data_IF_642369438041
#
_entry.id   IF_642369438041
#
_cell.length_a   1.000
_cell.length_b   1.000
_cell.length_c   1.000
_cell.angle_alpha   90.00
_cell.angle_beta   90.00
_cell.angle_gamma   90.00
#
_symmetry.space_group_name_H-M   'P 1'
#
loop_
_entity.id
_entity.type
_entity.pdbx_description
1 polymer ?
#
# COMPACT_ATOMS: atom_id res chain seq x y z
N UNK A 1 11.63 -25.11 18.29
CA UNK A 1 12.19 -23.81 18.09
C UNK A 1 11.82 -23.41 16.73
N UNK A 2 11.52 -24.11 15.80
CA UNK A 2 10.94 -23.02 14.15
C UNK A 2 10.14 -22.48 14.38
N UNK A 3 8.85 -22.64 15.16
CA UNK A 3 7.84 -22.27 15.25
C UNK A 3 8.04 -20.89 15.62
N UNK A 4 8.61 -20.64 17.02
CA UNK A 4 8.81 -19.41 17.11
C UNK A 4 9.91 -18.36 16.58
N UNK A 5 10.83 -19.06 15.95
CA UNK A 5 11.50 -18.22 14.82
C UNK A 5 10.35 -17.55 13.54
N UNK A 6 9.48 -18.38 13.29
CA UNK A 6 8.41 -17.89 12.39
C UNK A 6 7.65 -16.50 12.98
N UNK A 7 7.31 -16.96 13.90
CA UNK A 7 6.50 -15.92 14.68
C UNK A 7 7.19 -14.50 14.77
N UNK A 8 8.45 -14.18 15.20
CA UNK A 8 9.37 -13.05 15.46
C UNK A 8 9.37 -13.08 13.80
N UNK A 9 9.33 -13.84 13.02
CA UNK A 9 9.66 -12.90 11.51
C UNK A 9 9.64 -11.43 11.52
N UNK A 10 10.02 -10.02 11.12
CA UNK A 10 10.29 -8.80 10.98
C UNK A 10 8.35 -8.39 10.42
N UNK A 11 7.86 -9.47 9.04
CA UNK A 11 6.59 -8.95 9.11
C UNK A 11 5.51 -9.24 10.45
N UNK A 12 5.70 -10.28 11.13
CA UNK A 12 4.67 -10.61 12.16
C UNK A 12 5.02 -9.44 13.47
N UNK A 13 6.12 -9.03 13.40
CA UNK A 13 6.47 -7.96 14.31
C UNK A 13 5.84 -6.78 14.10
N UNK A 14 5.63 -6.32 12.45
CA UNK A 14 5.28 -5.36 11.90
C UNK A 14 3.90 -5.48 12.19
N UNK A 15 3.05 -6.46 11.99
CA UNK A 15 1.75 -6.20 11.88
C UNK A 15 1.40 -6.29 13.58
N UNK A 16 2.03 -6.74 14.32
CA UNK A 16 1.78 -6.52 16.18
C UNK A 16 2.25 -5.26 16.23
N UNK A 17 2.91 -4.71 16.23
CA UNK A 17 3.16 -3.70 16.40
C UNK A 17 2.17 -2.86 15.83
N UNK A 18 1.26 -2.42 14.38
CA UNK A 18 -0.10 -1.90 14.10
C UNK A 18 -1.20 -1.89 14.75
N UNK A 19 -1.07 -3.34 15.53
CA UNK A 19 -2.57 -3.40 16.22
C UNK A 19 -2.14 -3.08 17.66
N UNK A 20 -0.67 -2.88 18.31
CA UNK A 20 -0.22 -2.30 19.25
C UNK A 20 -0.84 -0.41 19.13
N UNK A 21 -0.19 0.27 17.97
CA UNK A 21 -0.59 1.47 17.78
C UNK A 21 -1.80 1.62 17.49
N UNK A 22 -3.00 0.95 17.49
CA UNK A 22 -4.43 0.99 17.49
C UNK A 22 -4.53 0.91 18.60
N UNK A 23 -4.34 0.05 19.63
CA UNK A 23 -4.75 -0.08 21.23
C UNK A 23 -3.73 1.66 21.77
N UNK A 24 -2.94 1.87 21.64
CA UNK A 24 -2.37 3.09 21.97
C UNK A 24 -3.08 4.62 21.62
N UNK A 25 -3.02 4.41 19.97
CA UNK A 25 -3.95 5.87 20.38
C UNK A 25 -5.78 5.81 20.77
N UNK A 26 -6.31 4.41 21.17
CA UNK A 26 -6.73 4.06 22.19
C UNK A 26 -6.88 4.69 23.25
N UNK A 27 -6.04 4.01 24.23
CA UNK A 27 -5.74 4.42 25.70
C UNK A 27 -4.40 5.73 25.81
N UNK A 28 -3.71 6.23 24.75
CA UNK A 28 -2.72 7.47 25.78
C UNK A 28 -3.27 8.15 23.96
N UNK A 29 -4.24 8.76 23.72
CA UNK A 29 -4.85 9.88 22.94
C UNK A 29 -3.77 10.71 22.59
N UNK A 30 -3.12 10.83 21.60
CA UNK A 30 -2.60 12.05 21.34
C UNK A 30 -3.55 13.69 21.45
N UNK A 31 -3.14 14.59 22.28
CA UNK A 31 -3.62 15.84 22.15
C UNK A 31 -3.19 16.89 22.08
N UNK A 32 -4.46 17.70 21.04
CA UNK A 32 -2.88 18.66 20.71
C UNK A 32 -2.44 19.63 21.25
N UNK A 33 -2.83 19.65 22.40
CA UNK A 33 -2.01 20.28 23.96
C UNK A 33 -0.38 20.14 23.88
N UNK A 34 -0.02 18.59 23.40
CA UNK A 34 0.89 18.24 23.10
C UNK A 34 1.83 19.14 21.97
N UNK A 35 0.94 19.71 21.30
CA UNK A 35 1.91 20.55 20.02
C UNK A 35 2.83 21.54 20.43
N UNK A 36 2.88 22.10 21.72
CA UNK A 36 3.60 22.85 22.04
C UNK A 36 5.04 22.54 22.24
N UNK A 37 5.04 21.38 22.44
CA UNK A 37 6.53 20.74 22.97
C UNK A 37 6.93 19.81 21.60
N UNK A 38 6.03 18.88 21.17
CA UNK A 38 6.08 18.01 20.04
C UNK A 38 5.38 18.03 18.91
N UNK A 39 5.27 18.68 17.48
CA UNK A 39 4.12 18.75 16.55
C UNK A 39 4.57 17.33 15.71
N UNK A 40 3.22 15.78 15.80
CA UNK A 40 3.46 15.18 15.62
C UNK A 40 3.00 14.71 14.45
N UNK A 41 2.16 15.92 13.74
CA UNK A 41 1.49 15.86 12.12
C UNK A 41 2.82 16.14 11.27
N UNK A 42 3.67 17.47 12.15
CA UNK A 42 4.46 18.05 11.04
C UNK A 42 5.99 17.12 11.09
N UNK A 43 6.42 16.39 12.22
CA UNK A 43 7.11 15.11 12.22
C UNK A 43 6.63 13.94 11.16
N UNK A 44 5.61 13.59 10.97
CA UNK A 44 4.56 12.41 10.02
C UNK A 44 4.95 13.23 8.70
N UNK A 45 4.59 14.49 8.60
CA UNK A 45 4.50 15.76 7.22
C UNK A 45 6.11 15.30 6.55
N UNK A 46 7.00 15.52 7.42
CA UNK A 46 8.45 15.33 7.16
C UNK A 46 8.94 13.70 6.79
N UNK A 47 8.60 13.06 7.82
CA UNK A 47 8.98 11.62 7.50
C UNK A 47 8.07 11.40 5.91
N UNK A 48 6.94 11.52 5.95
CA UNK A 48 6.38 11.34 4.31
C UNK A 48 7.41 11.42 3.54
N UNK A 49 7.75 12.83 3.43
CA UNK A 49 8.82 13.89 2.30
C UNK A 49 10.14 13.01 2.38
N UNK A 50 10.41 12.66 3.77
CA UNK A 50 11.68 11.93 3.85
C UNK A 50 11.87 10.22 3.05
N UNK A 51 10.23 9.24 3.33
CA UNK A 51 9.83 8.05 2.60
C UNK A 51 10.02 8.27 0.99
N UNK A 52 9.59 9.23 0.40
CA UNK A 52 9.52 9.64 -1.01
C UNK A 52 10.65 10.10 -1.65
N UNK A 53 11.41 10.55 -0.48
CA UNK A 53 13.64 11.26 -1.11
C UNK A 53 13.90 9.77 -1.31
N UNK A 54 13.72 9.04 -0.43
CA UNK A 54 14.48 7.81 -0.31
C UNK A 54 13.78 6.57 -1.04
N UNK A 55 12.73 7.15 -1.40
CA UNK A 55 12.60 5.77 -2.79
C UNK A 55 13.03 6.35 -3.61
N UNK A 56 13.17 7.67 -4.52
CA UNK A 56 14.14 8.26 -5.13
C UNK A 56 15.84 7.92 -5.32
N UNK A 57 15.96 7.68 -3.94
CA UNK A 57 17.05 7.47 -4.18
C UNK A 57 17.60 5.85 -3.91
N UNK A 58 16.68 4.84 -3.86
CA UNK A 58 16.85 3.14 -4.20
C UNK A 58 16.76 3.15 -5.37
N UNK A 59 15.83 3.96 -6.26
CA UNK A 59 16.06 3.66 -7.55
C UNK A 59 17.13 3.68 -8.52
N UNK A 60 16.69 2.10 -8.58
CA UNK A 60 18.06 1.78 -10.15
C UNK A 60 17.19 1.66 -11.18
N UNK A 61 17.71 3.00 -11.88
CA UNK A 61 17.35 2.50 -13.53
C UNK A 61 17.93 1.73 -14.18
N UNK A 62 19.08 1.34 -14.04
CA UNK A 62 19.70 0.35 -14.27
C UNK A 62 18.52 -0.93 -14.91
N UNK A 63 18.38 -1.46 -13.33
CA UNK A 63 17.97 -2.44 -13.00
C UNK A 63 16.74 -2.64 -12.89
N UNK A 64 16.12 -1.70 -13.74
CA UNK A 64 15.01 -1.29 -13.92
C UNK A 64 14.59 -1.82 -15.51
N UNK A 65 15.67 -1.41 -16.52
CA UNK A 65 15.48 -1.50 -17.81
C UNK A 65 16.32 -2.96 -18.25
N UNK A 66 16.81 -3.47 -16.67
CA UNK A 66 17.79 -5.18 -17.59
C UNK A 66 16.60 -6.05 -17.63
N UNK A 67 15.31 -5.98 -17.26
CA UNK A 67 14.54 -7.06 -17.24
C UNK A 67 13.25 -6.80 -17.59
N UNK A 68 12.97 -5.67 -18.62
CA UNK A 68 12.50 -5.05 -19.30
C UNK A 68 11.86 -6.53 -20.64
N UNK A 69 13.06 -7.38 -21.03
CA UNK A 69 12.57 -8.28 -21.90
C UNK A 69 11.38 -9.50 -21.41
N UNK A 70 10.82 -9.82 -20.47
CA UNK A 70 9.66 -10.13 -19.55
C UNK A 70 8.40 -9.53 -19.84
N UNK A 71 8.12 -8.29 -21.18
CA UNK A 71 7.14 -7.37 -20.54
C UNK A 71 6.09 -7.87 -20.81
N UNK A 72 5.36 -8.87 -21.02
CA UNK A 72 4.20 -9.35 -20.91
C UNK A 72 4.21 -9.81 -19.27
N UNK A 73 4.72 -10.26 -18.65
CA UNK A 73 4.88 -10.15 -17.00
C UNK A 73 4.76 -9.26 -16.32
N UNK A 74 5.54 -7.86 -16.78
CA UNK A 74 5.18 -6.73 -16.18
C UNK A 74 4.03 -6.00 -16.72
N UNK A 75 3.49 -5.94 -17.76
CA UNK A 75 1.84 -5.32 -18.19
C UNK A 75 1.25 -6.25 -17.28
N UNK A 76 1.23 -7.78 -17.21
CA UNK A 76 -0.13 -8.24 -16.64
C UNK A 76 0.09 -8.02 -15.31
N UNK A 77 1.10 -7.61 -14.25
CA UNK A 77 1.14 -7.35 -13.07
C UNK A 77 0.58 -5.66 -13.08
N UNK A 78 0.97 -4.87 -13.58
CA UNK A 78 0.63 -3.79 -13.64
C UNK A 78 -1.12 -3.78 -14.08
N UNK A 79 -1.56 -3.80 -15.02
CA UNK A 79 -2.85 -4.13 -15.45
C UNK A 79 -3.17 -5.05 -14.20
N UNK A 80 -3.16 -6.07 -13.49
CA UNK A 80 -3.89 -6.52 -12.49
C UNK A 80 -3.58 -5.00 -11.53
N UNK A 81 -2.80 -4.55 -11.12
CA UNK A 81 -2.45 -3.97 -10.15
C UNK A 81 -3.33 -2.52 -10.34
N UNK A 82 -3.65 -2.19 -11.13
CA UNK A 82 -3.85 -0.86 -11.67
C UNK A 82 -5.14 -0.58 -12.11
N UNK A 83 -5.64 -1.67 -13.06
CA UNK A 83 -7.04 -1.81 -14.03
C UNK A 83 -7.86 -2.96 -13.04
N UNK A 84 -7.54 -4.31 -13.57
CA UNK A 84 -8.18 -4.88 -12.78
C UNK A 84 -8.77 -4.66 -11.32
N UNK A 85 -8.13 -4.33 -10.19
CA UNK A 85 -8.37 -4.00 -9.08
C UNK A 85 -9.95 -2.82 -9.43
N UNK A 86 -9.40 -1.74 -9.61
CA UNK A 86 -10.43 -0.33 -9.28
C UNK A 86 -10.92 -1.05 -10.22
N UNK A 87 -10.86 -1.93 -11.77
CA UNK A 87 -12.69 -2.13 -12.08
C UNK A 87 -13.39 -2.95 -11.28
N UNK A 88 -12.99 -3.83 -11.18
CA UNK A 88 -13.67 -5.01 -10.22
C UNK A 88 -14.68 -4.41 -8.79
N UNK A 89 -14.47 -3.35 -8.19
CA UNK A 89 -14.58 -2.08 -7.15
C UNK A 89 -15.43 -1.32 -7.84
N UNK A 90 -15.11 -0.56 -9.11
CA UNK A 90 -16.29 0.44 -10.04
C UNK A 90 -17.41 -0.38 -10.46
N UNK A 91 -17.47 -1.77 -10.38
CA UNK A 91 -18.83 -2.31 -10.95
C UNK A 91 -19.53 -2.12 -9.92
N UNK A 92 -19.74 -2.05 -8.38
CA UNK A 92 -20.44 -1.38 -7.82
C UNK A 92 -20.73 -0.11 -7.44
N UNK A 93 -20.07 0.69 -8.08
CA UNK A 93 -20.40 2.22 -8.13
C UNK A 93 -21.95 2.30 -8.06
N UNK A 94 -22.40 2.16 -9.16
CA UNK A 94 -23.77 2.19 -9.42
C UNK A 94 -24.94 2.23 -7.90
N UNK A 95 -24.71 0.72 -7.44
CA UNK A 95 -25.07 0.71 -6.01
C UNK A 95 -24.57 1.31 -4.79
N UNK A 96 -23.65 1.74 -4.74
CA UNK A 96 -22.79 2.89 -3.67
C UNK A 96 -23.12 4.35 -3.73
N UNK A 97 -23.51 4.97 -5.02
CA UNK A 97 -23.61 6.36 -5.39
C UNK A 97 -25.25 6.79 -4.55
N UNK A 98 -24.84 7.95 -4.08
CA UNK A 98 -26.24 8.59 -3.06
C UNK A 98 -26.68 7.79 -2.25
N UNK A 99 -25.98 6.80 -2.02
CA UNK A 99 -26.01 5.61 -0.65
C UNK A 99 -25.14 6.10 0.91
N UNK A 100 -25.29 5.82 1.85
CA UNK A 100 -24.75 6.25 3.49
C UNK A 100 -23.27 5.25 3.14
N UNK A 101 -23.46 4.09 2.39
CA UNK A 101 -22.27 2.86 1.93
C UNK A 101 -21.19 3.99 1.03
N UNK A 102 -21.49 5.01 0.55
CA UNK A 102 -20.44 5.44 -0.24
C UNK A 102 -19.41 5.77 -0.23
N UNK A 103 -18.92 6.32 1.05
CA UNK A 103 -17.49 6.26 1.71
C UNK A 103 -17.08 5.33 1.87
N UNK A 104 -17.67 3.92 2.47
CA UNK A 104 -17.12 2.39 2.42
C UNK A 104 -16.68 1.89 1.02
N UNK A 105 -17.77 2.22 -0.13
CA UNK A 105 -17.27 2.08 -1.35
C UNK A 105 -15.79 2.74 -1.64
N UNK A 106 -15.99 3.90 -1.59
CA UNK A 106 -14.69 5.00 -1.62
C UNK A 106 -13.60 4.30 -0.88
N UNK A 107 -13.62 3.79 0.37
CA UNK A 107 -12.60 3.39 0.80
C UNK A 107 -11.94 1.96 0.09
N UNK A 108 -12.95 1.25 0.09
CA UNK A 108 -12.44 -0.04 -0.79
C UNK A 108 -11.63 0.43 -2.35
N UNK A 109 -12.31 1.54 -2.63
CA UNK A 109 -11.47 1.71 -4.05
C UNK A 109 -10.52 2.22 -3.88
N UNK A 110 -10.20 2.91 -2.99
CA UNK A 110 -8.85 3.37 -2.40
C UNK A 110 -8.23 2.21 -2.49
N UNK A 111 -8.02 1.35 -1.52
CA UNK A 111 -7.56 0.25 -1.71
C UNK A 111 -7.15 -0.71 -3.04
N UNK A 112 -8.19 -0.47 -3.86
CA UNK A 112 -8.04 -1.44 -5.55
C UNK A 112 -6.86 -0.25 -6.08
N UNK A 113 -6.92 1.06 -5.87
CA UNK A 113 -6.27 2.08 -6.67
C UNK A 113 -4.39 2.16 -6.23
N UNK A 114 -4.40 1.25 -4.97
CA UNK A 114 -2.86 1.63 -4.21
C UNK A 114 -1.98 0.58 -5.36
N UNK A 115 -1.05 0.82 -5.15
CA UNK A 115 0.09 0.05 -5.64
C UNK A 115 0.74 -1.11 -5.26
N UNK A 116 1.28 -2.10 -5.62
CA UNK A 116 1.54 -3.61 -4.83
C UNK A 116 2.71 -3.29 -4.17
N UNK A 117 3.23 -4.18 -2.99
CA UNK A 117 4.30 -4.21 -2.16
C UNK A 117 5.20 -4.74 -2.89
N UNK A 118 6.40 -3.82 -2.04
CA UNK A 118 7.83 -3.84 -2.60
C UNK A 118 8.51 -5.29 -1.80
N UNK A 119 8.85 -4.86 -0.51
CA UNK A 119 9.43 -5.97 0.19
C UNK A 119 8.90 -7.04 0.36
N UNK A 120 7.48 -7.37 0.90
CA UNK A 120 6.53 -8.78 0.95
C UNK A 120 6.61 -9.47 -0.35
N UNK A 121 6.48 -8.91 -1.46
CA UNK A 121 6.08 -9.34 -2.98
C UNK A 121 7.80 -9.92 -3.17
N UNK A 122 9.03 -9.66 -2.97
CA UNK A 122 10.29 -10.48 -3.31
C UNK A 122 10.58 -10.88 -2.45
N UNK A 123 10.37 -11.17 -1.07
CA UNK A 123 10.48 -12.12 -0.17
C UNK A 123 9.81 -13.21 -0.83
N UNK A 124 8.07 -13.21 -0.09
CA UNK A 124 7.24 -14.57 -1.13
C UNK A 124 7.55 -14.95 -2.15
N UNK A 125 7.83 -14.21 -3.43
CA UNK A 125 8.26 -14.88 -4.90
C UNK A 125 9.87 -16.02 -4.39
N UNK A 126 10.31 -15.64 -3.63
CA UNK A 126 11.58 -15.95 -3.23
C UNK A 126 11.52 -17.00 -3.07
N UNK A 127 10.79 -16.93 -1.71
CA UNK A 127 10.34 -18.68 -0.54
C UNK A 127 9.74 -19.55 -1.76
N UNK A 128 8.92 -19.19 -2.63
CA UNK A 128 8.02 -19.61 -3.57
C UNK A 128 8.45 -20.49 -5.19
N UNK A 129 10.36 -19.77 -4.75
CA UNK A 129 10.87 -20.21 -6.00
C UNK A 129 10.45 -19.79 -7.71
N UNK A 130 10.06 -18.50 -7.77
CA UNK A 130 9.83 -17.73 -8.58
C UNK A 130 10.66 -16.74 -9.54
N UNK A 131 10.12 -15.89 -10.16
CA UNK A 131 11.23 -15.18 -10.91
C UNK A 131 11.29 -14.48 -10.05
N UNK A 132 12.34 -14.01 -9.14
CA UNK A 132 12.75 -13.37 -8.73
C UNK A 132 13.23 -11.96 -9.06
N UNK A 133 13.83 -11.61 -10.15
CA UNK A 133 13.90 -10.26 -10.68
C UNK A 133 13.30 -10.06 -11.54
N UNK A 134 11.93 -10.52 -11.87
CA UNK A 134 10.94 -9.60 -12.52
C UNK A 134 10.01 -9.08 -10.82
N UNK A 135 10.05 -9.79 -10.00
CA UNK A 135 9.62 -9.32 -8.74
C UNK A 135 10.51 -7.98 -8.24
N UNK A 136 11.49 -7.95 -8.52
CA UNK A 136 11.84 -6.56 -7.67
C UNK A 136 11.49 -5.90 -8.75
N UNK A 137 11.69 -5.82 -10.00
CA UNK A 137 11.32 -5.07 -11.15
C UNK A 137 9.69 -4.50 -11.29
N UNK A 138 8.85 -5.35 -10.94
CA UNK A 138 7.46 -5.15 -10.72
C UNK A 138 7.12 -4.16 -9.58
N UNK A 139 8.37 -4.40 -8.17
CA UNK A 139 7.85 -4.05 -7.02
C UNK A 139 8.24 -2.45 -7.38
N UNK A 140 9.54 -2.31 -7.91
CA UNK A 140 9.77 -1.18 -8.02
C UNK A 140 9.12 0.24 -8.55
N UNK A 141 8.77 -0.61 -9.79
CA UNK A 141 7.69 0.00 -11.14
C UNK A 141 6.16 -0.15 -10.72
N UNK A 142 5.53 -0.52 -10.14
CA UNK A 142 4.68 -0.71 -9.44
C UNK A 142 3.80 0.47 -8.24
N UNK A 143 5.20 0.92 -7.22
CA UNK A 143 5.29 2.53 -6.53
C UNK A 143 5.58 3.36 -7.30
N UNK A 144 5.86 3.35 -8.40
CA UNK A 144 6.16 4.74 -9.21
C UNK A 144 5.12 5.08 -9.73
N UNK A 145 4.22 4.07 -10.67
CA UNK A 145 3.24 4.12 -11.43
C UNK A 145 2.51 4.48 -10.29
N UNK A 146 1.94 3.97 -9.05
CA UNK A 146 1.11 4.23 -8.45
C UNK A 146 1.10 5.61 -7.47
N UNK A 147 2.30 6.18 -7.77
CA UNK A 147 2.25 8.05 -7.48
C UNK A 147 1.51 8.67 -8.24
N UNK A 148 1.51 8.08 -9.24
CA UNK A 148 0.68 9.11 -10.08
C UNK A 148 -0.74 8.52 -10.65
N UNK A 149 -0.80 7.04 -10.70
CA UNK A 149 -2.57 6.24 -10.71
C UNK A 149 -3.15 6.08 -9.59
N UNK A 150 -2.45 6.18 -8.52
CA UNK A 150 -3.72 6.26 -7.24
C UNK A 150 -4.43 7.62 -7.25
N UNK A 151 -3.55 8.72 -7.46
CA UNK A 151 -4.20 10.11 -7.33
C UNK A 151 -4.90 10.11 -7.93
N UNK A 152 -4.51 9.73 -9.22
CA UNK A 152 -5.44 10.11 -10.68
C UNK A 152 -6.52 9.18 -10.75
N UNK A 153 -7.06 8.14 -10.17
CA UNK A 153 -8.14 7.17 -10.16
C UNK A 153 -9.11 7.45 -8.83
N UNK A 154 -8.47 8.08 -7.74
CA UNK A 154 -9.10 8.48 -6.64
C UNK A 154 -9.92 10.08 -7.18
N UNK A 155 -9.13 10.84 -7.88
CA UNK A 155 -9.75 12.39 -8.50
C UNK A 155 -10.94 11.88 -8.93
N UNK A 156 -11.10 11.19 -9.52
CA UNK A 156 -12.85 10.75 -10.35
C UNK A 156 -13.83 10.66 -9.82
N UNK A 157 -13.79 10.49 -7.94
CA UNK A 157 -14.87 10.34 -7.26
C UNK A 157 -14.38 10.81 -5.92
N UNK A 158 -13.68 11.38 -5.77
CA UNK A 158 -13.23 12.27 -4.49
C UNK A 158 -14.12 13.64 -5.30
N UNK A 159 -14.36 14.26 -6.55
CA UNK A 159 -15.14 15.01 -6.49
C UNK A 159 -16.56 15.55 -6.29
N UNK A 160 -17.26 14.69 -5.49
CA UNK A 160 -18.79 15.06 -5.14
C UNK A 160 -19.15 15.51 -4.22
N UNK A 161 -18.15 15.91 -3.25
CA UNK A 161 -18.41 16.57 -2.23
C UNK A 161 -17.53 18.19 -2.19
N UNK A 162 -16.93 18.52 -3.23
CA UNK A 162 -16.47 20.16 -3.31
C UNK A 162 -16.95 20.83 -4.68
N UNK A 163 -17.36 21.47 -4.63
CA UNK A 163 -17.79 21.99 -6.20
C UNK A 163 -16.60 22.95 -6.59
N UNK A 164 -15.27 23.05 -5.97
CA UNK A 164 -14.38 24.06 -6.05
C UNK A 164 -13.44 23.56 -6.86
N UNK A 165 -12.79 24.63 -7.90
CA UNK A 165 -11.80 24.00 -8.77
C UNK A 165 -10.19 24.03 -8.37
N UNK A 166 -10.29 25.03 -7.01
CA UNK A 166 -9.36 25.35 -6.37
C UNK A 166 -9.14 24.66 -5.54
N UNK A 167 -9.83 23.73 -5.19
CA UNK A 167 -9.75 22.62 -4.07
C UNK A 167 -9.09 21.45 -5.01
N UNK A 168 -8.71 21.23 -6.11
CA UNK A 168 -8.33 20.18 -7.16
C UNK A 168 -6.79 20.73 -7.37
N UNK A 169 -6.98 22.13 -7.70
CA UNK A 169 -5.72 22.59 -7.89
C UNK A 169 -4.68 22.64 -6.72
N UNK A 170 -5.29 22.68 -5.36
CA UNK A 170 -4.50 22.23 -4.20
C UNK A 170 -3.94 21.18 -3.87
N UNK A 171 -4.55 19.85 -4.29
CA UNK A 171 -4.78 18.38 -4.02
C UNK A 171 -3.62 18.20 -4.96
N UNK A 172 -3.44 18.27 -6.38
CA UNK A 172 -2.41 18.02 -7.22
C UNK A 172 -1.39 19.16 -6.79
N UNK A 173 -1.44 19.96 -6.32
CA UNK A 173 -0.11 21.07 -5.45
C UNK A 173 0.87 20.00 -4.67
N UNK A 174 0.27 19.34 -3.80
CA UNK A 174 0.12 18.88 -2.71
C UNK A 174 0.83 17.82 -3.14
N UNK A 175 0.62 17.17 -3.85
CA UNK A 175 1.24 15.83 -4.50
C UNK A 175 2.24 15.80 -5.41
N UNK A 176 2.45 17.20 -5.57
CA UNK A 176 3.25 17.50 -6.78
C UNK A 176 4.73 18.06 -5.94
N UNK A 177 4.22 18.60 -4.42
CA UNK A 177 5.08 18.87 -4.10
C UNK A 177 5.77 18.13 -2.35
N UNK A 178 4.57 17.01 -2.14
CA UNK A 178 4.77 16.29 -1.25
C UNK A 178 5.35 14.67 -1.68
N UNK A 179 5.21 15.01 -2.27
CA UNK A 179 5.22 13.26 -3.34
C UNK A 179 6.23 13.46 -4.58
N UNK A 180 6.15 13.81 -5.42
CA UNK A 180 6.72 14.15 -6.87
C UNK A 180 7.96 14.61 -6.46
N UNK A 181 8.27 15.96 -6.19
CA UNK A 181 9.67 16.87 -5.72
C UNK A 181 10.59 15.70 -4.54
N UNK A 182 10.54 15.14 -4.00
CA UNK A 182 11.34 14.66 -3.15
C UNK A 182 11.42 13.04 -3.38
N UNK A 183 10.75 12.53 -4.62
CA UNK A 183 11.21 11.43 -5.31
C UNK A 183 12.20 11.96 -6.31
N UNK A 184 12.14 12.91 -7.22
CA UNK A 184 12.43 13.71 -8.42
C UNK A 184 14.07 13.94 -7.54
N UNK A 185 13.70 14.53 -6.44
CA UNK A 185 15.26 15.08 -5.70
C UNK A 185 16.20 13.95 -5.22
N UNK A 186 15.53 12.87 -4.95
CA UNK A 186 16.19 11.57 -4.73
C UNK A 186 16.78 10.79 -5.55
N UNK A 187 15.66 10.93 -6.72
CA UNK A 187 16.87 10.21 -8.44
C UNK A 187 17.62 11.15 -8.44
N UNK A 188 18.06 12.56 -8.82
CA UNK A 188 18.64 13.28 -8.76
C UNK A 188 20.21 13.01 -7.98
N UNK A 189 20.21 12.85 -6.46
CA UNK A 189 20.81 12.46 -5.85
C UNK A 189 21.37 11.31 -5.69
N UNK A 190 20.80 10.12 -6.49
CA UNK A 190 20.74 8.89 -6.51
C UNK A 190 22.26 8.23 -6.37
N UNK A 191 23.06 9.07 -7.73
CA UNK A 191 23.94 8.88 -8.05
C UNK A 191 25.46 8.96 -7.19
N UNK A 192 25.19 10.16 -5.97
CA UNK A 192 25.93 10.53 -5.02
C UNK A 192 25.48 9.36 -3.72
N UNK A 193 24.83 9.61 -3.46
CA UNK A 193 24.08 8.64 -2.04
C UNK A 193 23.92 7.08 -2.70
N UNK A 194 23.69 6.61 -3.72
CA UNK A 194 23.71 5.16 -4.00
C UNK A 194 24.59 4.42 -3.03
N UNK A 195 25.62 4.74 -2.59
CA UNK A 195 26.40 3.54 -1.55
C UNK A 195 25.97 4.32 -0.20
N UNK A 196 25.66 5.26 0.30
CA UNK A 196 25.27 5.36 1.26
C UNK A 196 23.80 4.67 1.58
N UNK A 197 22.89 5.00 0.39
CA UNK A 197 21.81 4.08 0.44
C UNK A 197 22.08 2.48 0.59
N UNK A 198 22.80 2.03 0.18
CA UNK A 198 22.63 -0.02 0.05
C UNK A 198 23.49 0.19 1.15
N UNK A 199 24.44 0.79 1.93
CA UNK A 199 25.11 0.51 3.51
C UNK A 199 24.06 0.65 4.06
N UNK A 200 23.23 1.62 4.18
CA UNK A 200 22.20 1.79 5.13
C UNK A 200 20.74 1.00 5.06
N UNK A 201 20.74 0.38 4.18
CA UNK A 201 19.46 0.46 3.36
C UNK A 201 18.49 -0.83 4.58
N UNK A 202 18.92 -1.73 5.04
CA UNK A 202 18.34 -2.09 6.53
C UNK A 202 17.48 -1.23 7.70
N UNK A 203 18.57 0.53 7.97
CA UNK A 203 17.65 1.42 8.98
C UNK A 203 17.11 2.00 7.97
N UNK A 204 16.77 2.02 6.70
CA UNK A 204 16.37 2.73 6.13
C UNK A 204 14.41 2.50 5.62
N UNK A 205 14.43 0.87 5.67
CA UNK A 205 13.87 0.28 6.07
C UNK A 205 13.02 0.22 7.50
N UNK A 206 13.15 0.38 8.39
CA UNK A 206 13.23 -0.02 9.56
C UNK A 206 12.34 2.05 9.89
N UNK A 207 12.99 3.17 8.84
CA UNK A 207 12.12 4.25 9.05
C UNK A 207 11.04 4.52 8.46
N UNK A 208 11.00 3.78 7.50
CA UNK A 208 9.62 3.65 6.28
C UNK A 208 8.82 2.84 7.62
N UNK A 209 8.54 2.25 8.49
CA UNK A 209 7.74 1.63 9.29
C UNK A 209 7.53 2.50 10.38
N UNK A 210 8.40 3.30 10.67
CA UNK A 210 8.36 3.88 12.36
C UNK A 210 7.12 4.88 11.81
N UNK A 211 7.62 5.26 10.91
CA UNK A 211 6.60 6.48 9.89
C UNK A 211 5.07 5.79 10.13
N UNK A 212 4.75 4.77 9.65
CA UNK A 212 3.79 3.89 9.25
C UNK A 212 3.28 3.91 10.72
N UNK A 213 3.50 3.49 11.44
CA UNK A 213 3.06 3.26 12.61
C UNK A 213 2.68 4.81 13.40
N UNK A 214 3.44 5.96 13.09
CA UNK A 214 2.86 6.70 14.00
C UNK A 214 1.74 7.54 13.45
N UNK A 215 1.50 7.11 12.02
CA UNK A 215 0.59 7.35 11.18
C UNK A 215 -0.81 6.58 11.57
N UNK A 216 -0.45 5.28 11.82
CA UNK A 216 -1.58 4.28 12.27
C UNK A 216 -1.98 4.68 13.78
N UNK A 217 -1.00 5.71 14.61
CA UNK A 217 -1.25 6.18 16.01
C UNK A 217 -2.26 7.36 16.25
N UNK A 218 -1.56 8.78 14.92
CA UNK A 218 -2.28 9.58 15.22
C UNK A 218 -3.61 9.52 14.75
N UNK A 219 -3.86 8.30 13.36
CA UNK A 219 -5.09 8.54 12.39
C UNK A 219 -6.44 7.86 13.73
N UNK A 220 -5.98 6.45 14.60
CA UNK A 220 -6.87 6.13 14.95
C UNK A 220 -7.09 6.70 16.55
N UNK A 221 -5.88 7.37 17.30
CA UNK A 221 -6.14 7.81 18.15
C UNK A 221 -7.03 9.28 17.86
N UNK A 222 -7.26 10.24 16.99
CA UNK A 222 -7.89 11.03 16.46
C UNK A 222 -9.48 10.81 16.12
N UNK A 223 -9.26 9.31 15.52
CA UNK A 223 -10.82 8.43 14.77
C UNK A 223 -11.44 8.23 16.65
N UNK A 224 -10.97 7.44 17.66
CA UNK A 224 -11.24 7.40 19.28
C UNK A 224 -11.63 8.79 19.74
N UNK A 225 -11.07 9.21 19.92
CA UNK A 225 -11.20 10.87 20.24
C UNK A 225 -12.56 11.78 19.84
N UNK A 226 -12.93 11.73 18.47
CA UNK A 226 -13.81 12.13 17.62
C UNK A 226 -15.01 10.84 17.56
N UNK A 227 -14.85 10.05 18.07
CA UNK A 227 -15.82 9.10 17.85
C UNK A 227 -16.46 8.34 17.30
N UNK A 228 -15.57 8.18 15.94
CA UNK A 228 -15.91 7.44 14.48
C UNK A 228 -16.39 6.66 14.84
N UNK A 229 -15.54 5.37 15.74
CA UNK A 229 -16.08 4.20 15.44
C UNK A 229 -17.51 4.35 15.78
N UNK A 230 -18.28 5.42 16.80
CA UNK A 230 -19.21 4.95 17.30
C UNK A 230 -20.49 4.85 15.80
N UNK A 231 -20.08 5.98 14.78
CA UNK A 231 -20.94 6.13 13.38
C UNK A 231 -20.50 4.81 12.81
N UNK A 232 -19.43 3.89 12.99
CA UNK A 232 -18.95 2.69 12.03
C UNK A 232 -20.17 1.25 12.68
N UNK A 233 -21.13 1.05 12.02
CA UNK A 233 -21.64 -0.15 12.23
C UNK A 233 -20.97 -1.52 12.08
N UNK A 234 -21.00 -2.52 12.83
CA UNK A 234 -20.32 -3.85 12.36
C UNK A 234 -20.67 -4.48 11.57
N UNK A 235 -21.78 -4.32 10.85
CA UNK A 235 -22.17 -4.47 9.56
C UNK A 235 -20.71 -4.44 8.21
N UNK A 236 -20.46 -2.56 8.62
CA UNK A 236 -19.63 -2.19 7.55
C UNK A 236 -18.82 -2.65 7.41
N UNK A 237 -17.82 -3.08 8.67
CA UNK A 237 -16.53 -3.55 8.85
C UNK A 237 -16.50 -5.01 8.50
N UNK A 238 -17.72 -6.05 8.44
CA UNK A 238 -17.65 -6.86 7.95
C UNK A 238 -17.88 -6.82 5.90
N UNK A 239 -18.63 -6.06 5.98
CA UNK A 239 -18.61 -6.02 4.30
C UNK A 239 -16.81 -5.21 3.72
N UNK A 240 -15.90 -4.80 4.62
CA UNK A 240 -15.06 -4.22 4.25
C UNK A 240 -13.93 -5.29 4.36
N UNK A 241 -13.91 -6.14 5.24
CA UNK A 241 -13.03 -7.02 5.91
C UNK A 241 -13.66 -8.69 4.54
N UNK A 242 -14.81 -8.33 4.31
CA UNK A 242 -15.34 -9.67 2.93
C UNK A 242 -15.28 -9.34 1.60
N UNK A 243 -14.97 -8.03 1.15
CA UNK A 243 -14.34 -7.34 0.18
C UNK A 243 -13.33 -7.28 -0.19
N UNK A 244 -12.44 -6.91 0.99
CA UNK A 244 -11.10 -7.45 0.46
C UNK A 244 -10.13 -8.62 0.46
N UNK A 245 -11.05 -9.76 1.45
CA UNK A 245 -11.05 -11.34 0.81
C UNK A 245 -10.99 -11.52 -0.63
N UNK A 246 -12.17 -11.35 -0.45
CA UNK A 246 -13.02 -11.79 -2.08
C UNK A 246 -12.27 -10.84 -3.15
N UNK A 247 -11.80 -9.81 -3.34
CA UNK A 247 -10.92 -9.14 -4.01
C UNK A 247 -9.70 -9.45 -4.08
N UNK A 248 -9.28 -9.94 -3.33
CA UNK A 248 -7.71 -11.15 -2.87
C UNK A 248 -7.69 -12.15 -4.30
N UNK A 249 -8.68 -12.59 -3.84
CA UNK A 249 -9.04 -14.34 -4.44
C UNK A 249 -9.47 -14.01 -5.72
N UNK A 250 -10.63 -12.96 -5.95
CA UNK A 250 -10.74 -12.69 -7.52
C UNK A 250 -9.91 -12.33 -8.38
N UNK A 251 -8.79 -11.73 -7.70
CA UNK A 251 -7.78 -10.92 -8.69
C UNK A 251 -6.07 -12.02 -8.93
N UNK A 252 -6.54 -12.97 -7.86
CA UNK A 252 -5.23 -13.82 -7.85
C UNK A 252 -5.94 -14.67 -8.74
N UNK A 253 -6.98 -15.18 -8.44
CA UNK A 253 -7.34 -16.65 -9.45
C UNK A 253 -7.16 -16.01 -10.98
N UNK A 254 -8.26 -14.88 -11.58
CA UNK A 254 -7.94 -14.52 -12.59
C UNK A 254 -6.06 -13.99 -13.13
N UNK A 255 -5.16 -13.40 -12.26
CA UNK A 255 -3.82 -13.21 -12.71
C UNK A 255 -3.43 -14.61 -13.17
N UNK A 256 -3.90 -15.98 -12.47
CA UNK A 256 -3.60 -17.29 -12.94
C UNK A 256 -3.92 -17.78 -13.82
N UNK A 257 -5.31 -17.43 -13.99
CA UNK A 257 -5.73 -17.71 -15.03
C UNK A 257 -5.26 -17.57 -16.91
N UNK A 258 -5.45 -15.78 -16.57
CA UNK A 258 -4.36 -15.16 -17.73
C UNK A 258 -2.95 -15.85 -17.80
N UNK A 259 -2.80 -16.44 -16.59
CA UNK A 259 -0.96 -16.52 -17.04
C UNK A 259 -0.96 -17.68 -17.52
N UNK A 260 -1.84 -18.90 -17.42
CA UNK A 260 -2.02 -20.36 -18.18
C UNK A 260 -2.22 -20.31 -19.56
N UNK A 261 -3.66 -19.15 -19.75
CA UNK A 261 -3.88 -18.62 -21.65
C UNK A 261 -2.50 -18.03 -22.08
N UNK A 262 -1.40 -17.12 -21.38
CA UNK A 262 -0.43 -16.91 -21.97
C UNK A 262 0.60 -18.09 -21.94
N UNK A 263 0.59 -18.95 -21.27
CA UNK A 263 1.57 -19.97 -21.42
C UNK A 263 2.59 -19.62 -20.92
N UNK A 264 2.88 -18.88 -19.54
CA UNK A 264 3.75 -18.68 -18.74
C UNK A 264 4.34 -19.94 -17.79
N UNK A 265 5.59 -20.03 -17.64
CA UNK A 265 6.28 -21.06 -16.94
C UNK A 265 5.47 -20.85 -15.52
N UNK A 266 6.13 -21.92 -14.60
CA UNK A 266 5.96 -21.90 -12.76
C UNK A 266 6.38 -20.68 -12.39
N UNK A 267 7.77 -20.23 -12.71
CA UNK A 267 8.31 -19.20 -12.14
C UNK A 267 7.13 -17.51 -12.30
N UNK A 268 7.41 -17.50 -13.27
CA UNK A 268 6.67 -16.35 -14.08
C UNK A 268 5.45 -16.32 -13.54
N UNK A 269 4.64 -17.59 -13.66
CA UNK A 269 3.30 -17.65 -12.71
C UNK A 269 3.36 -17.00 -11.05
N UNK A 270 3.81 -17.66 -10.95
CA UNK A 270 4.36 -17.48 -9.02
C UNK A 270 4.22 -15.83 -9.08
N UNK A 271 5.19 -15.67 -9.83
CA UNK A 271 5.87 -13.62 -9.75
C UNK A 271 4.53 -13.07 -10.01
N UNK A 272 3.82 -13.10 -11.27
CA UNK A 272 3.04 -12.46 -12.08
C UNK A 272 1.80 -12.20 -10.60
N UNK A 273 1.27 -13.49 -10.30
CA UNK A 273 0.17 -13.97 -9.25
C UNK A 273 0.41 -13.02 -7.76
N UNK A 274 1.75 -13.04 -7.35
CA UNK A 274 1.91 -12.71 -6.23
C UNK A 274 2.06 -11.08 -6.10
N UNK A 275 2.95 -10.88 -7.24
CA UNK A 275 2.74 -9.21 -7.47
C UNK A 275 1.59 -8.56 -7.22
N UNK A 276 0.75 -8.78 -8.59
CA UNK A 276 -0.53 -8.41 -8.94
C UNK A 276 -1.05 -8.62 -8.24
N UNK A 277 -1.28 -9.65 -6.64
CA UNK A 277 -2.65 -9.85 -6.19
C UNK A 277 -2.18 -8.56 -4.94
N UNK A 278 -1.42 -7.83 -4.96
CA UNK A 278 -0.98 -7.52 -3.22
C UNK A 278 -0.75 -5.81 -3.43
N UNK A 279 -1.30 -5.51 -2.37
CA UNK A 279 -1.52 -3.77 -2.01
C UNK A 279 -0.89 -3.68 -1.27
N UNK A 280 0.15 -2.05 -0.94
CA UNK A 280 0.79 -1.61 -0.49
C UNK A 280 -0.11 -0.91 0.94
N UNK A 281 0.33 -1.56 2.52
CA UNK A 281 0.22 -0.66 2.89
C UNK A 281 1.15 0.75 3.48
N UNK A 282 2.10 1.04 3.05
CA UNK A 282 3.01 1.66 3.19
C UNK A 282 2.46 2.96 2.04
N UNK A 283 2.49 2.66 1.03
CA UNK A 283 1.41 3.50 -0.22
C UNK A 283 0.19 4.48 0.11
N UNK A 284 -0.51 3.15 0.72
CA UNK A 284 -1.68 3.45 1.36
C UNK A 284 -1.90 4.75 2.46
N UNK A 285 -0.87 4.16 3.35
CA UNK A 285 -1.03 5.06 4.75
C UNK A 285 -0.62 7.01 4.74
N UNK A 286 0.71 6.61 3.51
CA UNK A 286 1.24 8.04 2.98
C UNK A 286 -0.19 8.60 2.00
N UNK A 287 -0.66 8.46 1.45
CA UNK A 287 -1.53 8.60 0.23
C UNK A 287 -2.56 9.34 1.01
N UNK A 288 -2.92 8.39 1.99
CA UNK A 288 -4.01 9.36 2.96
C UNK A 288 -4.31 10.20 3.32
N UNK A 289 -2.51 10.90 3.44
CA UNK A 289 -2.52 11.99 4.44
C UNK A 289 -1.83 13.18 3.00
N UNK A 290 -1.69 12.60 1.93
CA UNK A 290 -1.59 13.42 0.76
C UNK A 290 -2.94 13.76 0.19
N UNK A 291 -3.87 13.14 0.10
CA UNK A 291 -5.05 13.03 -0.76
C UNK A 291 -6.24 14.28 -0.54
N UNK A 292 -5.63 14.88 0.62
CA UNK A 292 -6.56 15.99 1.41
C UNK A 292 -8.05 14.70 1.52
N UNK A 293 -7.97 13.81 2.59
CA UNK A 293 -9.23 13.22 2.99
C UNK A 293 -9.43 13.60 4.45
N UNK A 294 -10.64 14.45 5.02
CA UNK A 294 -11.09 14.56 6.10
C UNK A 294 -10.42 13.87 7.16
N UNK A 295 -10.30 14.39 8.23
CA UNK A 295 -9.59 13.77 9.26
C UNK A 295 -10.43 12.59 9.91
N UNK A 296 -11.59 13.03 10.05
CA UNK A 296 -12.98 12.06 10.54
C UNK A 296 -13.26 10.83 9.86
N UNK A 297 -12.44 10.89 8.48
CA UNK A 297 -12.27 10.01 7.16
C UNK A 297 -11.33 9.06 7.35
N UNK A 298 -10.25 9.57 7.52
CA UNK A 298 -8.66 8.92 7.14
C UNK A 298 -8.65 7.33 7.63
N UNK A 299 -9.34 6.95 8.93
CA UNK A 299 -9.38 5.25 9.29
C UNK A 299 -10.26 4.75 8.38
N UNK A 300 -11.61 5.48 8.20
CA UNK A 300 -12.35 4.24 7.34
C UNK A 300 -11.48 4.36 6.02
N UNK A 301 -10.44 4.87 5.24
CA UNK A 301 -9.78 4.71 4.33
C UNK A 301 -8.52 3.60 4.52
N UNK A 302 -8.18 4.08 5.94
CA UNK A 302 -6.87 3.01 6.13
C UNK A 302 -7.23 1.42 7.11
N UNK A 303 -8.52 1.23 7.23
CA UNK A 303 -8.89 -0.08 7.23
C UNK A 303 -9.00 -1.55 6.54
N UNK A 304 -9.38 -0.59 5.01
CA UNK A 304 -9.77 -1.79 4.04
C UNK A 304 -8.39 -2.17 3.87
N UNK A 305 -6.95 -1.46 3.05
CA UNK A 305 -5.59 -1.01 3.27
C UNK A 305 -5.29 -2.04 4.67
N UNK A 306 -4.82 -1.61 5.61
CA UNK A 306 -4.87 -3.04 6.86
C UNK A 306 -5.31 -3.88 6.88
N UNK A 307 -6.85 -4.41 6.80
CA UNK A 307 -7.37 -5.58 6.66
C UNK A 307 -6.31 -6.13 5.65
N UNK A 308 -6.22 -6.16 4.48
CA UNK A 308 -5.90 -6.47 3.10
C UNK A 308 -4.41 -6.64 3.37
N UNK A 309 -3.91 -6.15 3.65
CA UNK A 309 -2.25 -6.39 3.95
C UNK A 309 -1.87 -7.32 4.60
N UNK A 310 -2.73 -7.15 6.08
CA UNK A 310 -2.57 -8.50 7.01
C UNK A 310 -2.95 -9.74 6.46
N UNK A 311 -4.00 -9.96 5.57
CA UNK A 311 -4.93 -10.76 4.87
C UNK A 311 -3.91 -11.51 4.28
N UNK A 312 -3.25 -10.82 3.00
CA UNK A 312 -2.28 -10.96 2.50
C UNK A 312 -1.05 -11.54 2.56
N UNK A 313 0.08 -10.96 3.55
CA UNK A 313 0.99 -11.47 4.11
C UNK A 313 0.66 -12.97 4.76
N UNK A 314 -0.55 -13.38 6.06
CA UNK A 314 -0.83 -14.36 6.09
C UNK A 314 -1.19 -15.57 5.08
N UNK A 315 -2.12 -15.41 4.36
CA UNK A 315 -2.24 -16.22 3.20
C UNK A 315 -1.55 -16.21 1.88
N UNK A 316 -0.71 -15.11 1.34
CA UNK A 316 0.52 -15.42 0.80
C UNK A 316 2.14 -16.15 1.07
N UNK A 317 2.30 -15.78 2.61
CA UNK A 317 3.48 -17.01 3.18
C UNK A 317 3.07 -18.10 3.80
N UNK A 318 2.02 -18.53 3.76
CA UNK A 318 0.99 -20.23 3.85
C UNK A 318 1.39 -20.69 2.45
N UNK A 319 0.93 -19.77 1.26
CA UNK A 319 0.83 -20.12 -0.01
C UNK A 319 2.23 -20.25 -0.44
N UNK A 320 3.30 -19.71 -0.19
CA UNK A 320 4.47 -19.47 -0.88
C UNK A 320 5.61 -20.80 -0.40
N UNK A 321 5.09 -21.00 1.60
CA UNK A 321 5.63 -22.29 1.72
C UNK A 321 5.31 -23.50 1.47
N UNK A 322 4.01 -23.70 0.98
CA UNK A 322 2.68 -24.32 0.42
C UNK A 322 3.67 -25.06 -0.93
N UNK A 323 3.99 -23.82 -2.40
CA UNK A 323 4.29 -24.36 -3.30
C UNK A 323 5.74 -24.33 -3.23
N UNK A 324 6.51 -24.21 -2.50
CA UNK A 324 7.97 -24.58 -2.05
C UNK A 324 8.61 -26.18 -1.88
N UNK A 325 7.61 -26.49 -0.73
CA UNK A 325 7.24 -27.53 -0.49
C UNK A 325 6.73 -28.88 -1.38
N UNK A 326 5.94 -28.36 -2.75
CA UNK A 326 5.31 -29.54 -4.22
C UNK A 326 6.55 -29.14 -4.83
N UNK A 327 7.79 -28.56 -4.59
CA UNK A 327 8.52 -28.08 -5.67
C UNK A 327 10.19 -29.07 -5.37
N UNK A 328 9.84 -30.29 -4.06
CA UNK A 328 10.91 -30.43 -3.29
C UNK A 328 10.51 -31.93 -3.36
#
# INVERSE_FOLDING_TARGET
MKWIEKIFDKQNIFLFLLIVMVIFGKLIPYREAYNSYFNLESFIDWGIAGIFLLYGLKLNIREVVRDISNWKLHLLVQLGTFVLFPLLVFLFYGVAKGTPYFITWLSIFFLASLPSTVSSSVVMVSIARGNITSAIFNASISGLIGIVMTPLLMSFFMKQGSADAASHAEVVRQLLLKVLLPIVLGLLLNPVFKNFVNRYSRWIGEFDRIIILLIVYESFSKAFTENVFSSVSPFVFIIIAVSCVALFFIVYHILKWICGRLHFNREDTITTTFCGSKKSLVHGSLFIMVLGIPEEQKVLYLLPVMIYHSFQLFYVSWLANRIAREAT
#
